data_IF_505593350173
#
_entry.id   IF_505593350173
#
_cell.length_a   1.000
_cell.length_b   1.000
_cell.length_c   1.000
_cell.angle_alpha   90.00
_cell.angle_beta   90.00
_cell.angle_gamma   90.00
#
_symmetry.space_group_name_H-M   'P 1'
#
loop_
_entity.id
_entity.type
_entity.pdbx_description
1 polymer ?
#
# COMPACT_ATOMS: atom_id res chain seq x y z
N UNK A 1 -13.18 22.33 -4.88
CA UNK A 1 -13.31 20.51 -4.98
C UNK A 1 -11.77 20.86 -4.63
N UNK A 2 -11.01 19.57 -3.89
CA UNK A 2 -9.31 19.92 -3.74
C UNK A 2 -9.25 19.48 -4.75
N UNK A 3 -7.73 19.81 -5.43
CA UNK A 3 -7.24 19.72 -6.27
C UNK A 3 -6.23 18.18 -5.98
N UNK A 4 -5.71 17.39 -7.08
CA UNK A 4 -4.92 16.52 -6.44
C UNK A 4 -4.12 16.32 -5.80
N UNK A 5 -3.04 17.39 -5.40
CA UNK A 5 -1.98 17.60 -4.75
C UNK A 5 -2.91 17.69 -3.63
N UNK A 6 -3.74 18.45 -3.28
CA UNK A 6 -4.49 18.32 -1.93
C UNK A 6 -4.83 17.67 -1.62
N UNK A 7 -5.62 16.32 -2.44
CA UNK A 7 -5.83 15.07 -2.02
C UNK A 7 -4.35 14.11 -1.60
N UNK A 8 -3.47 13.83 -2.24
CA UNK A 8 -2.52 12.82 -2.19
C UNK A 8 -1.62 13.47 -0.71
N UNK A 9 -1.81 14.89 -0.26
CA UNK A 9 -1.21 15.34 1.02
C UNK A 9 -2.02 14.72 2.03
N UNK A 10 -3.58 14.64 2.44
CA UNK A 10 -4.07 14.41 2.99
C UNK A 10 -4.55 12.93 2.90
N UNK A 11 -3.78 11.79 1.88
CA UNK A 11 -3.83 10.80 2.12
C UNK A 11 -2.43 10.52 3.09
N UNK A 12 -1.51 10.80 2.49
CA UNK A 12 0.19 10.95 3.27
C UNK A 12 -0.17 10.84 4.43
N UNK A 13 -0.70 12.26 4.96
CA UNK A 13 -1.20 12.13 6.34
C UNK A 13 -1.66 11.33 7.36
N UNK A 14 -2.84 10.37 6.29
CA UNK A 14 -3.22 9.02 7.37
C UNK A 14 -2.26 8.47 7.28
N UNK A 15 -1.20 7.88 6.06
CA UNK A 15 -0.74 6.78 5.91
C UNK A 15 0.70 6.91 7.47
N UNK A 16 0.83 7.98 7.77
CA UNK A 16 1.77 8.27 8.23
C UNK A 16 1.53 7.44 9.90
N UNK A 17 0.30 7.67 10.51
CA UNK A 17 -0.18 6.89 11.50
C UNK A 17 -0.69 5.55 11.59
N UNK A 18 0.36 4.87 10.64
CA UNK A 18 0.24 3.38 10.46
C UNK A 18 1.76 2.41 10.78
N UNK A 19 1.85 2.18 12.08
CA UNK A 19 3.08 1.36 12.04
C UNK A 19 3.71 0.51 11.55
N UNK A 20 4.73 -0.02 11.27
CA UNK A 20 4.89 -1.70 10.39
C UNK A 20 3.85 -2.65 10.90
N UNK A 21 3.55 -3.27 9.59
CA UNK A 21 2.59 -4.64 10.32
C UNK A 21 1.12 -3.87 10.28
N UNK A 22 0.84 -2.91 9.82
CA UNK A 22 -0.93 -2.21 10.21
C UNK A 22 -0.95 -1.88 8.72
N UNK A 23 -0.53 -2.41 7.36
CA UNK A 23 -1.14 -2.06 6.55
C UNK A 23 -2.14 -2.17 5.53
N UNK A 24 -3.10 -3.04 6.24
CA UNK A 24 -4.17 -3.68 6.21
C UNK A 24 -5.16 -2.33 6.95
N UNK A 25 -5.04 -1.87 8.00
CA UNK A 25 -5.54 -0.50 8.82
C UNK A 25 -5.78 0.90 8.21
N UNK A 26 -4.10 0.84 7.37
CA UNK A 26 -3.29 1.95 6.41
C UNK A 26 -4.58 2.37 5.52
N UNK A 27 -4.35 0.84 4.88
CA UNK A 27 -5.42 0.95 3.52
C UNK A 27 -7.52 1.25 3.87
N UNK A 28 -7.85 0.13 4.70
CA UNK A 28 -8.96 0.81 5.35
C UNK A 28 -9.10 2.20 5.52
N UNK A 29 -8.65 2.65 6.81
CA UNK A 29 -8.79 4.32 7.02
C UNK A 29 -8.87 5.28 5.92
N UNK A 30 -7.59 5.17 4.76
CA UNK A 30 -7.31 5.59 3.87
C UNK A 30 -8.30 5.83 2.69
N UNK A 31 -9.16 4.37 2.20
CA UNK A 31 -10.69 4.25 1.45
C UNK A 31 -11.77 4.67 2.19
N UNK A 32 -11.89 4.69 3.16
CA UNK A 32 -13.01 5.11 4.51
C UNK A 32 -13.12 6.94 3.99
N UNK A 33 -11.50 7.11 4.15
CA UNK A 33 -11.71 9.24 3.60
C UNK A 33 -12.04 8.92 2.96
N UNK A 34 -11.71 8.61 1.15
CA UNK A 34 -11.96 9.11 0.34
C UNK A 34 -13.51 8.48 -0.29
N UNK A 35 -13.82 7.39 0.14
CA UNK A 35 -15.34 6.74 -0.25
C UNK A 35 -16.36 7.90 0.32
N UNK A 36 -15.66 8.44 1.35
CA UNK A 36 -16.76 9.31 2.40
C UNK A 36 -16.87 10.97 1.41
N UNK A 37 -15.94 11.39 0.82
CA UNK A 37 -15.92 12.14 -0.36
C UNK A 37 -15.85 11.90 -1.77
N UNK A 38 -16.34 10.80 -2.21
CA UNK A 38 -17.41 10.29 -3.14
C UNK A 38 -15.69 10.22 -4.58
N UNK A 39 -14.59 10.32 -3.72
CA UNK A 39 -13.64 9.95 -4.71
C UNK A 39 -13.10 8.58 -5.25
N UNK A 40 -12.98 8.06 -6.30
CA UNK A 40 -12.41 6.81 -6.83
C UNK A 40 -11.33 6.51 -6.46
N UNK A 41 -11.15 5.30 -5.69
CA UNK A 41 -10.32 4.45 -5.73
C UNK A 41 -10.21 3.23 -5.62
N UNK A 42 -8.87 2.76 -5.54
CA UNK A 42 -8.46 0.76 -5.14
C UNK A 42 -7.83 0.61 -4.23
N UNK A 43 -7.91 -0.53 -3.82
CA UNK A 43 -7.28 -0.92 -2.61
C UNK A 43 -6.28 -2.31 -3.79
N UNK A 44 -4.86 -2.01 -3.77
CA UNK A 44 -4.09 -3.52 -4.30
C UNK A 44 -3.54 -3.75 -3.21
N UNK A 45 -4.30 -5.33 -3.70
CA UNK A 45 -3.27 -6.07 -2.55
C UNK A 45 -2.43 -6.84 -3.70
N UNK A 46 -1.07 -6.96 -2.85
CA UNK A 46 0.27 -7.43 -3.22
C UNK A 46 0.52 -8.72 -2.28
N UNK A 47 0.66 -10.21 -3.08
CA UNK A 47 0.97 -10.91 -2.01
C UNK A 47 2.31 -11.99 -2.43
N UNK A 48 3.04 -12.93 -2.14
CA UNK A 48 3.95 -13.63 -2.34
C UNK A 48 3.09 -14.91 -3.20
N UNK A 49 3.98 -15.52 -3.68
CA UNK A 49 3.50 -16.81 -4.73
C UNK A 49 2.96 -18.17 -4.21
N UNK A 50 3.42 -18.21 -3.49
CA UNK A 50 3.39 -19.58 -2.22
C UNK A 50 3.08 -18.70 -0.86
N UNK A 51 1.82 -19.98 -0.39
CA UNK A 51 1.58 -19.86 0.88
C UNK A 51 2.35 -19.73 2.32
N UNK A 52 4.21 -20.49 1.62
CA UNK A 52 4.95 -20.18 2.85
C UNK A 52 5.83 -19.04 3.20
N UNK A 53 5.69 -18.68 1.75
CA UNK A 53 6.10 -17.32 2.29
C UNK A 53 5.64 -15.96 2.84
N UNK A 54 6.33 -15.82 4.01
CA UNK A 54 5.28 -14.98 4.79
C UNK A 54 6.11 -13.80 4.93
N UNK A 55 7.25 -13.62 4.27
CA UNK A 55 8.10 -12.68 4.66
C UNK A 55 8.30 -11.49 3.20
N UNK A 56 8.11 -10.17 3.57
CA UNK A 56 8.42 -9.59 2.25
C UNK A 56 9.07 -7.97 3.29
N UNK A 57 10.48 -7.68 2.17
CA UNK A 57 10.96 -6.42 2.56
C UNK A 57 10.69 -5.53 1.72
N UNK A 58 11.33 -4.40 1.74
CA UNK A 58 11.08 -2.75 1.27
C UNK A 58 12.78 -2.39 1.24
N UNK A 59 12.89 -1.98 -0.26
CA UNK A 59 14.16 -1.02 -0.53
C UNK A 59 14.45 -0.14 0.31
N UNK A 60 13.10 1.02 0.28
CA UNK A 60 13.50 2.27 0.94
C UNK A 60 12.63 1.96 2.66
N UNK A 61 12.52 0.92 2.91
CA UNK A 61 12.36 0.71 4.50
C UNK A 61 13.36 -0.03 4.98
N UNK A 62 14.06 -0.58 4.50
CA UNK A 62 15.42 -1.44 4.69
C UNK A 62 15.29 -3.13 4.30
N UNK A 63 16.38 -3.78 4.13
CA UNK A 63 16.36 -5.61 3.88
C UNK A 63 15.89 -5.86 4.86
N UNK A 64 16.43 -5.68 6.64
CA UNK A 64 16.91 -6.36 7.51
C UNK A 64 15.48 -6.49 7.92
N UNK A 65 14.25 -6.21 8.02
CA UNK A 65 13.44 -6.24 8.22
C UNK A 65 11.89 -6.41 7.81
N UNK A 66 11.28 -7.45 8.02
CA UNK A 66 10.09 -8.09 6.81
C UNK A 66 8.83 -6.87 7.05
N UNK A 67 8.18 -6.06 6.70
CA UNK A 67 7.17 -5.37 6.64
C UNK A 67 5.97 -6.73 6.47
N UNK A 68 5.64 -7.53 6.58
CA UNK A 68 4.95 -8.59 6.46
C UNK A 68 4.93 -9.68 7.48
N UNK A 69 3.98 -10.29 8.22
CA UNK A 69 4.38 -11.77 8.63
C UNK A 69 3.37 -12.82 7.86
N UNK A 70 2.88 -12.32 7.05
CA UNK A 70 1.76 -13.38 6.63
C UNK A 70 1.83 -13.07 4.81
N UNK A 71 2.85 -12.85 3.74
CA UNK A 71 3.06 -12.73 2.38
C UNK A 71 2.37 -11.89 1.81
N UNK A 72 1.57 -11.21 2.45
CA UNK A 72 0.39 -9.67 2.22
C UNK A 72 0.84 -8.37 2.41
N UNK A 73 1.17 -7.61 1.61
CA UNK A 73 0.74 -6.29 2.06
C UNK A 73 -0.03 -5.52 1.31
N UNK A 74 -0.92 -4.08 1.52
CA UNK A 74 -1.86 -3.59 0.79
C UNK A 74 -1.48 -2.12 0.50
N UNK A 75 -1.50 -1.68 -0.46
CA UNK A 75 -1.71 -0.08 -0.71
C UNK A 75 -2.92 0.46 -1.94
N UNK A 76 -3.31 1.61 -1.34
CA UNK A 76 -4.48 2.17 -2.12
C UNK A 76 -4.07 2.93 -2.65
N UNK A 77 -4.51 2.77 -4.34
CA UNK A 77 -4.29 3.05 -5.96
C UNK A 77 -5.32 4.71 -6.03
N UNK A 78 -4.64 5.94 -5.78
CA UNK A 78 -5.52 7.00 -6.01
C UNK A 78 -4.98 8.41 -7.16
N UNK A 79 -6.04 8.39 -8.01
CA UNK A 79 -5.30 9.41 -8.78
C UNK A 79 -4.00 9.16 -9.69
N UNK A 80 -3.85 7.51 -9.85
CA UNK A 80 -2.67 7.51 -10.16
C UNK A 80 -1.24 7.38 -9.18
N UNK A 81 -1.57 7.27 -7.81
CA UNK A 81 -0.72 7.19 -7.09
C UNK A 81 -1.13 6.70 -5.91
N UNK A 82 -0.06 5.27 -5.95
CA UNK A 82 -0.57 3.99 -4.33
C UNK A 82 0.54 4.59 -3.68
N UNK A 83 -0.45 4.82 -2.05
CA UNK A 83 -0.16 4.90 -1.35
C UNK A 83 -0.23 3.78 0.25
N UNK A 84 0.74 3.99 1.30
CA UNK A 84 0.78 2.45 2.15
C UNK A 84 1.17 3.52 3.51
N UNK A 85 1.56 2.78 4.21
CA UNK A 85 2.34 2.96 5.64
C UNK A 85 3.90 3.17 5.20
N UNK A 86 4.16 2.70 4.45
CA UNK A 86 5.65 2.94 3.70
C UNK A 86 5.74 4.12 2.68
N UNK A 87 4.64 4.89 2.36
CA UNK A 87 5.01 6.07 1.57
C UNK A 87 3.89 6.83 1.46
N UNK A 88 4.11 7.95 2.56
CA UNK A 88 3.58 9.17 2.34
C UNK A 88 3.11 10.18 1.32
N UNK A 89 4.13 9.91 0.20
CA UNK A 89 3.89 11.02 -0.64
C UNK A 89 3.59 9.72 -1.79
N UNK A 90 3.32 9.11 -1.78
CA UNK A 90 2.47 8.03 -3.10
C UNK A 90 3.65 7.67 -3.98
N UNK A 91 3.14 6.42 -4.82
CA UNK A 91 4.44 6.18 -5.63
C UNK A 91 3.54 5.49 -6.90
N UNK A 92 4.70 5.98 -8.06
CA UNK A 92 3.67 4.83 -9.51
C UNK A 92 3.10 3.69 -8.71
N UNK A 93 2.24 2.90 -10.05
CA UNK A 93 1.85 1.22 -9.08
C UNK A 93 3.52 0.59 -9.70
N UNK A 94 3.95 1.00 -10.70
CA UNK A 94 5.22 0.50 -11.20
C UNK A 94 6.78 0.52 -9.78
N UNK A 95 6.39 1.70 -8.90
CA UNK A 95 7.73 1.35 -8.28
C UNK A 95 7.10 1.43 -7.23
N UNK A 96 5.67 1.24 -6.69
CA UNK A 96 5.40 0.29 -5.37
C UNK A 96 5.86 -1.09 -6.04
N UNK A 97 5.34 -1.95 -7.09
CA UNK A 97 5.52 -2.84 -7.52
C UNK A 97 7.17 -3.59 -6.71
N UNK A 98 8.08 -2.23 -7.43
CA UNK A 98 9.55 -2.97 -7.53
C UNK A 98 10.12 -2.32 -6.03
N UNK A 99 9.38 -1.45 -5.37
CA UNK A 99 9.82 -0.85 -3.86
C UNK A 99 9.99 -2.31 -3.21
N UNK A 100 9.41 -3.71 -3.32
CA UNK A 100 9.25 -5.00 -2.48
C UNK A 100 10.11 -6.36 -3.28
N UNK A 101 10.68 -6.83 -2.11
CA UNK A 101 11.14 -7.96 -2.21
C UNK A 101 10.77 -9.23 -1.96
N UNK A 102 11.04 -10.99 -2.16
CA UNK A 102 10.87 -11.78 -1.36
C UNK A 102 11.11 -12.84 -1.73
N UNK A 103 11.08 -14.29 -1.38
CA UNK A 103 12.15 -15.22 -1.55
C UNK A 103 11.55 -15.83 -2.95
N UNK A 104 10.66 -15.70 -3.28
CA UNK A 104 10.34 -15.99 -5.04
C UNK A 104 10.65 -15.16 -6.37
N UNK A 105 11.18 -13.86 -5.77
CA UNK A 105 11.39 -12.67 -6.49
C UNK A 105 10.09 -12.20 -7.36
N UNK A 106 8.91 -12.45 -6.98
CA UNK A 106 7.92 -12.14 -7.63
C UNK A 106 6.69 -12.21 -7.05
N UNK A 107 5.65 -11.30 -7.21
CA UNK A 107 4.26 -11.10 -6.62
C UNK A 107 3.41 -11.66 -7.27
N UNK A 108 1.95 -11.50 -6.84
CA UNK A 108 0.91 -11.52 -7.47
C UNK A 108 -0.02 -10.24 -6.93
N UNK A 109 -0.62 -9.46 -7.63
CA UNK A 109 -1.01 -8.28 -7.55
C UNK A 109 -2.84 -8.04 -7.77
N UNK A 110 -3.66 -7.93 -6.98
CA UNK A 110 -4.51 -7.93 -7.31
C UNK A 110 -5.88 -6.97 -6.58
N UNK A 111 -6.96 -6.25 -7.69
CA UNK A 111 -7.12 -5.26 -7.48
C UNK A 111 -8.54 -5.36 -6.30
N UNK A 112 -9.11 -4.93 -5.42
CA UNK A 112 -10.02 -4.92 -4.30
C UNK A 112 -10.83 -3.45 -4.13
N UNK A 113 -12.31 -3.84 -4.15
CA UNK A 113 -12.58 -2.89 -4.02
C UNK A 113 -13.70 -2.46 -2.63
N UNK A 114 -13.14 -3.63 -1.37
CA UNK A 114 -12.94 -3.89 0.50
C UNK A 114 -11.82 -4.75 0.22
N UNK A 115 -11.40 -5.07 1.88
CA UNK A 115 -10.76 -5.66 2.38
C UNK A 115 -11.58 -6.79 3.29
#
# INVERSE_FOLDING_TARGET
MKTQEEIWQAVGRITINYPLLECDKCALNVMRWLKKRGIEAKILRLRTKRRSENFITSDRYGLDESITENGTHYGVEVMGKVFNNLSAEGLSREDWIKDFSCLSGSFIVDELTTL
#
